data_IF_924724665500
#
_entry.id   IF_924724665500
#
_cell.length_a   1.000
_cell.length_b   1.000
_cell.length_c   1.000
_cell.angle_alpha   90.00
_cell.angle_beta   90.00
_cell.angle_gamma   90.00
#
_symmetry.space_group_name_H-M   'P 1'
#
loop_
_entity.id
_entity.type
_entity.pdbx_description
1 polymer ?
#
# COMPACT_ATOMS: atom_id res chain seq x y z
N UNK A 1 12.67 9.12 -0.73
CA UNK A 1 12.69 7.97 -1.27
C UNK A 1 11.44 8.21 -1.69
N UNK A 2 10.90 7.15 -2.76
CA UNK A 2 9.75 6.69 -3.18
C UNK A 2 9.28 4.70 -2.53
N UNK A 3 8.62 4.36 -2.14
CA UNK A 3 8.08 3.05 -2.16
C UNK A 3 6.52 2.75 -2.97
N UNK A 4 7.51 1.77 -3.87
CA UNK A 4 6.68 1.76 -5.44
C UNK A 4 5.40 0.86 -5.01
N UNK A 5 4.50 0.80 -5.04
CA UNK A 5 3.22 0.53 -4.04
C UNK A 5 1.84 0.22 -5.16
N UNK A 6 2.50 0.03 -7.03
CA UNK A 6 1.43 0.08 -7.86
C UNK A 6 2.19 -0.36 -8.91
N UNK A 7 1.32 -0.96 -10.05
CA UNK A 7 1.89 -1.10 -11.43
C UNK A 7 2.04 -3.04 -11.29
N UNK A 8 1.76 -3.05 -10.42
CA UNK A 8 1.77 -4.76 -10.01
C UNK A 8 2.67 -5.65 -9.77
N UNK A 9 3.37 -4.65 -9.00
CA UNK A 9 4.59 -5.13 -8.31
C UNK A 9 3.98 -5.26 -6.76
N UNK A 10 5.35 -6.40 -6.22
CA UNK A 10 5.27 -6.72 -5.07
C UNK A 10 4.08 -6.29 -3.89
N UNK A 11 4.52 -4.71 -4.01
CA UNK A 11 3.36 -4.48 -3.00
C UNK A 11 1.56 -4.37 -3.18
N UNK A 12 1.69 -3.65 -4.55
CA UNK A 12 0.23 -4.14 -4.89
C UNK A 12 -0.21 -5.51 -5.20
N UNK A 13 0.42 -6.56 -5.25
CA UNK A 13 0.61 -7.64 -5.35
C UNK A 13 -0.34 -8.32 -3.66
N UNK A 14 0.27 -7.66 -2.61
CA UNK A 14 -0.02 -7.90 -1.39
C UNK A 14 -2.00 -7.64 -1.30
N UNK A 15 -2.05 -5.96 -2.23
CA UNK A 15 -3.21 -5.65 -1.79
C UNK A 15 -4.83 -6.08 -2.54
N UNK A 16 -4.18 -6.54 -3.79
CA UNK A 16 -5.41 -7.60 -4.63
C UNK A 16 -5.61 -8.97 -4.31
N UNK A 17 -6.87 -8.77 -4.07
CA UNK A 17 -7.26 -10.77 -4.03
C UNK A 17 -7.14 -11.44 -5.34
N UNK A 18 -6.71 -10.89 -6.54
CA UNK A 18 -6.52 -12.06 -7.86
C UNK A 18 -5.20 -12.11 -8.15
N UNK A 19 -3.69 -11.63 -6.61
CA UNK A 19 -2.42 -11.95 -6.54
C UNK A 19 -2.13 -12.71 -5.31
N UNK A 20 -2.99 -12.20 -3.92
CA UNK A 20 -3.16 -12.35 -2.96
C UNK A 20 -4.60 -13.26 -2.12
N UNK A 21 -3.72 -14.45 -2.35
CA UNK A 21 -5.29 -15.84 -1.78
C UNK A 21 -4.55 -16.33 -0.38
N UNK A 22 -3.61 -15.33 0.45
CA UNK A 22 -2.87 -16.01 1.70
C UNK A 22 -4.25 -16.17 2.56
N UNK A 23 -4.47 -17.16 3.44
CA UNK A 23 -4.98 -17.52 4.36
C UNK A 23 -4.59 -16.31 6.37
N UNK A 24 -3.32 -16.23 5.89
CA UNK A 24 -2.28 -15.77 7.43
C UNK A 24 -2.84 -14.54 7.55
N UNK A 25 -2.68 -13.42 8.52
CA UNK A 25 -3.04 -12.71 8.68
C UNK A 25 -2.15 -11.34 7.89
N UNK A 26 -1.48 -11.51 6.76
CA UNK A 26 -1.38 -11.10 5.22
C UNK A 26 -2.12 -10.91 4.61
N UNK A 27 -3.33 -11.92 4.35
CA UNK A 27 -4.47 -11.64 3.27
C UNK A 27 -5.71 -12.10 3.84
N UNK A 28 -6.64 -12.29 2.95
CA UNK A 28 -7.98 -12.35 2.93
C UNK A 28 -8.30 -10.96 3.27
N UNK A 29 -9.18 -10.45 4.37
CA UNK A 29 -9.79 -8.58 4.69
C UNK A 29 -8.75 -7.66 3.86
N UNK A 30 -9.60 -7.01 4.11
CA UNK A 30 -8.15 -5.92 3.36
C UNK A 30 -7.52 -4.88 4.23
N UNK A 31 -8.17 -5.34 5.50
CA UNK A 31 -6.96 -4.59 6.90
C UNK A 31 -5.65 -5.25 7.02
N UNK A 32 -5.40 -7.05 6.52
CA UNK A 32 -4.66 -7.92 6.39
C UNK A 32 -3.60 -7.89 5.19
N UNK A 33 -4.14 -7.28 4.01
CA UNK A 33 -3.59 -7.25 2.47
C UNK A 33 -2.82 -6.12 2.29
N UNK A 34 -3.45 -4.42 3.10
CA UNK A 34 -2.75 -3.52 3.60
C UNK A 34 -1.79 -3.54 4.43
N UNK A 35 -1.67 -4.90 5.27
CA UNK A 35 -0.57 -4.91 6.26
C UNK A 35 0.63 -4.71 6.13
N UNK A 36 1.14 -5.40 4.77
CA UNK A 36 2.63 -5.36 4.42
C UNK A 36 2.68 -3.78 3.50
N UNK A 37 1.74 -2.95 2.90
CA UNK A 37 2.11 -1.75 2.99
C UNK A 37 2.15 -0.66 4.11
N UNK A 38 1.74 -0.62 4.66
CA UNK A 38 1.66 -0.11 6.04
C UNK A 38 2.73 -0.41 6.77
N UNK A 39 3.36 -1.31 6.90
CA UNK A 39 4.46 -1.94 7.39
C UNK A 39 5.40 -1.72 7.01
N UNK A 40 5.75 -1.67 5.95
CA UNK A 40 7.08 -1.09 4.92
C UNK A 40 7.18 0.53 4.83
N UNK A 41 5.98 1.40 4.57
CA UNK A 41 6.01 2.84 5.22
C UNK A 41 6.16 2.74 6.54
N UNK A 42 5.83 2.65 7.58
CA UNK A 42 6.20 2.78 8.92
C UNK A 42 7.87 2.31 9.57
N UNK A 43 7.94 1.06 9.11
CA UNK A 43 9.32 0.93 9.14
C UNK A 43 10.58 1.99 8.40
N UNK A 44 10.14 2.41 7.08
CA UNK A 44 10.67 3.32 6.56
C UNK A 44 11.39 4.42 6.88
N UNK A 45 10.12 4.77 7.65
CA UNK A 45 9.38 6.17 8.57
C UNK A 45 11.15 6.26 9.95
N UNK A 46 10.06 5.34 10.85
CA UNK A 46 11.08 4.66 11.60
C UNK A 46 12.70 4.74 11.46
N UNK A 47 13.13 4.20 10.29
CA UNK A 47 14.06 4.42 10.14
C UNK A 47 14.83 5.66 9.73
N UNK A 48 14.39 6.51 8.99
CA UNK A 48 14.98 7.42 8.24
C UNK A 48 14.85 8.97 9.01
N UNK A 49 13.42 8.78 10.26
CA UNK A 49 13.46 9.89 10.83
C UNK A 49 12.30 11.01 10.25
N UNK A 50 11.67 11.88 11.01
CA UNK A 50 11.06 12.93 10.89
C UNK A 50 11.25 14.11 9.67
N UNK A 51 12.37 14.14 9.44
CA UNK A 51 12.96 15.31 8.42
C UNK A 51 13.50 14.73 6.91
N UNK A 52 12.80 13.85 6.89
CA UNK A 52 12.66 13.25 5.49
C UNK A 52 11.27 12.66 4.31
N UNK A 53 11.76 13.53 3.23
CA UNK A 53 10.46 12.74 2.62
C UNK A 53 10.41 11.37 1.99
N UNK A 54 8.98 11.21 1.62
CA UNK A 54 9.18 9.64 1.46
C UNK A 54 7.79 9.88 1.01
N UNK A 55 8.02 9.21 -0.64
CA UNK A 55 6.60 8.83 -1.43
C UNK A 55 6.11 7.37 -1.25
N UNK A 56 5.01 7.39 -1.46
CA UNK A 56 4.09 6.44 -1.82
C UNK A 56 3.21 6.29 -3.13
N UNK A 57 3.63 5.84 -4.44
CA UNK A 57 3.09 5.04 -5.17
C UNK A 57 1.57 4.32 -5.56
N UNK A 58 0.70 4.89 -4.67
CA UNK A 58 -0.84 4.68 -4.66
C UNK A 58 -1.14 3.97 -6.08
N UNK A 59 -1.64 2.60 -6.28
CA UNK A 59 -2.63 2.62 -7.59
C UNK A 59 -4.07 2.94 -7.39
N UNK A 60 -3.92 3.98 -7.76
CA UNK A 60 -5.74 4.33 -7.94
C UNK A 60 -6.31 3.38 -8.97
N UNK A 61 -5.94 2.90 -10.06
CA UNK A 61 -7.17 2.05 -10.98
C UNK A 61 -5.82 1.27 -11.36
N UNK A 62 -6.26 -0.48 -11.27
CA UNK A 62 -5.62 -1.22 -11.54
C UNK A 62 -6.14 -2.26 -12.73
N UNK A 63 -6.67 -1.45 -13.32
CA UNK A 63 -6.98 -1.75 -14.97
C UNK A 63 -7.71 -3.38 -15.14
N UNK A 64 -7.74 -4.29 -13.80
CA UNK A 64 -7.67 -5.72 -13.87
C UNK A 64 -8.60 -5.99 -13.38
N UNK A 65 -9.54 -7.12 -13.86
CA UNK A 65 -10.59 -7.65 -12.73
C UNK A 65 -9.74 -8.31 -11.76
N UNK A 66 -10.88 -8.07 -10.24
CA UNK A 66 -10.32 -8.56 -9.35
C UNK A 66 -9.28 -7.70 -8.60
N UNK A 67 -9.10 -5.95 -9.39
CA UNK A 67 -8.22 -5.46 -8.42
C UNK A 67 -8.85 -4.88 -7.49
N UNK A 68 -8.03 -3.81 -6.70
CA UNK A 68 -8.91 -2.98 -6.04
C UNK A 68 -9.84 -2.07 -5.96
N UNK A 69 -10.88 -1.98 -5.00
CA UNK A 69 -12.09 -0.66 -5.25
C UNK A 69 -11.75 0.29 -5.03
N UNK A 70 -11.98 1.83 -5.30
CA UNK A 70 -12.08 3.07 -4.70
C UNK A 70 -12.14 3.18 -3.04
N UNK A 71 -13.02 2.24 -2.64
CA UNK A 71 -12.85 2.39 -1.02
C UNK A 71 -11.75 1.93 -0.34
N UNK A 72 -11.10 0.75 -1.01
CA UNK A 72 -9.94 0.20 -0.46
C UNK A 72 -8.82 1.21 -0.91
N UNK A 73 -8.59 1.78 -2.16
CA UNK A 73 -7.35 3.06 -2.56
C UNK A 73 -7.77 3.94 -1.36
N UNK A 74 -8.91 4.58 -0.82
CA UNK A 74 -8.90 5.69 0.10
C UNK A 74 -8.64 5.59 1.24
N UNK A 75 -9.10 3.73 1.68
CA UNK A 75 -8.71 3.02 2.66
C UNK A 75 -7.36 3.44 3.21
N UNK A 76 -7.02 2.79 2.29
CA UNK A 76 -4.84 2.65 1.69
C UNK A 76 -4.28 3.90 1.58
N UNK A 77 -4.75 4.62 1.45
CA UNK A 77 -4.65 6.47 1.41
C UNK A 77 -4.68 6.56 2.62
N UNK A 78 -5.25 6.70 3.45
CA UNK A 78 -5.21 6.85 5.03
C UNK A 78 -4.74 6.57 5.71
N UNK A 79 -4.18 4.96 5.78
CA UNK A 79 -3.34 3.98 6.40
C UNK A 79 -1.43 4.45 6.35
N UNK A 80 -1.80 5.04 4.79
CA UNK A 80 -0.53 4.87 4.31
C UNK A 80 -0.05 6.63 4.70
N UNK A 81 -1.09 7.53 4.71
CA UNK A 81 -0.50 8.64 5.61
C UNK A 81 -0.27 8.53 7.02
N UNK A 82 -1.32 8.01 8.32
CA UNK A 82 -0.66 7.38 8.92
C UNK A 82 0.41 7.19 9.39
N UNK A 83 0.99 5.99 8.83
CA UNK A 83 2.08 5.39 8.79
C UNK A 83 3.73 6.25 8.40
N UNK A 84 3.44 7.69 8.20
CA UNK A 84 4.38 8.75 8.02
C UNK A 84 4.82 9.04 6.47
N UNK A 85 3.76 8.64 5.18
CA UNK A 85 4.17 9.14 4.09
C UNK A 85 4.11 10.76 4.40
N UNK A 86 5.19 11.43 3.25
CA UNK A 86 5.09 12.60 2.98
C UNK A 86 3.90 12.96 1.61
N UNK A 87 4.21 12.45 0.70
CA UNK A 87 3.46 12.50 -0.45
C UNK A 87 2.50 11.58 -1.06
N UNK A 88 1.44 11.52 -1.22
CA UNK A 88 0.91 10.10 -2.15
C UNK A 88 1.40 10.81 -3.81
N UNK A 89 1.97 9.52 -4.60
CA UNK A 89 2.11 9.83 -5.84
C UNK A 89 0.90 9.23 -6.29
N UNK A 90 0.48 9.12 -7.80
CA UNK A 90 -0.78 7.82 -8.51
C UNK A 90 0.40 7.06 -9.57
N UNK A 91 -0.02 6.24 -9.20
CA UNK A 91 0.78 4.86 -10.31
C UNK A 91 -0.78 4.48 -10.92
#
# INVERSE_FOLDING_TARGET
VEVMGSEGYLINEFLTLRTNQRSDQWGGDYRNRMRFAVEVVRTVRERVGNDFIIIYRLSMLDLVEGGGTFAETVELAQAIEAAGATIINTG
#
